data_IF_964725779534
#
_entry.id   IF_964725779534
#
_cell.length_a   1.000
_cell.length_b   1.000
_cell.length_c   1.000
_cell.angle_alpha   90.00
_cell.angle_beta   90.00
_cell.angle_gamma   90.00
#
_symmetry.space_group_name_H-M   'P 1'
#
loop_
_entity.id
_entity.type
_entity.pdbx_description
1 polymer ?
#
# COMPACT_ATOMS: atom_id res chain seq x y z
N UNK A 1 5.07 2.77 -5.91
CA UNK A 1 6.01 3.65 -6.33
C UNK A 1 5.94 4.85 -7.46
N UNK A 2 4.68 4.27 -8.61
CA UNK A 2 4.12 5.21 -9.37
C UNK A 2 3.27 6.19 -8.87
N UNK A 3 2.31 5.77 -7.63
CA UNK A 3 1.16 6.82 -7.04
C UNK A 3 2.58 7.47 -6.35
N UNK A 4 2.88 7.21 -5.54
CA UNK A 4 3.86 8.32 -4.60
C UNK A 4 4.20 9.52 -5.55
N UNK A 5 5.24 9.58 -6.89
CA UNK A 5 5.69 10.37 -7.50
C UNK A 5 4.76 11.18 -8.30
N UNK A 6 3.32 10.07 -9.21
CA UNK A 6 2.48 11.40 -9.25
C UNK A 6 1.80 11.91 -8.32
N UNK A 7 1.83 11.64 -7.37
CA UNK A 7 1.12 12.59 -5.99
C UNK A 7 2.29 13.50 -5.38
N UNK A 8 3.79 13.64 -5.96
CA UNK A 8 4.33 14.34 -5.52
C UNK A 8 4.83 14.05 -4.13
N UNK A 9 5.27 13.49 -3.85
CA UNK A 9 5.34 12.61 -2.41
C UNK A 9 7.03 12.33 -3.12
N UNK A 10 7.75 12.95 -1.68
CA UNK A 10 9.00 12.14 -1.72
C UNK A 10 8.66 10.97 -0.35
N UNK A 11 9.88 9.98 -1.21
CA UNK A 11 10.02 8.71 -0.69
C UNK A 11 11.16 8.11 -0.25
N UNK A 12 11.44 7.21 0.57
CA UNK A 12 12.66 6.32 0.49
C UNK A 12 12.04 4.92 0.76
N UNK A 13 12.34 3.75 0.08
CA UNK A 13 12.33 2.40 0.57
C UNK A 13 13.65 2.04 0.97
N UNK A 14 13.35 1.34 2.24
CA UNK A 14 14.05 0.47 2.97
C UNK A 14 13.25 -1.02 3.13
N UNK A 15 14.56 -1.78 3.64
CA UNK A 15 14.51 -3.28 4.41
C UNK A 15 14.94 -3.33 5.35
N UNK A 16 13.94 -3.53 6.81
CA UNK A 16 14.16 -4.35 7.90
C UNK A 16 13.37 -5.27 8.51
N UNK A 17 14.46 -6.27 9.26
CA UNK A 17 13.92 -7.63 9.11
C UNK A 17 13.10 -7.62 10.20
N UNK A 18 12.72 -7.01 11.04
CA UNK A 18 11.96 -6.57 12.38
C UNK A 18 11.47 -5.05 12.34
N UNK A 19 10.33 -4.80 12.70
CA UNK A 19 9.59 -3.38 12.58
C UNK A 19 9.32 -3.47 13.62
N UNK A 20 9.46 -2.46 14.60
CA UNK A 20 9.35 -2.02 16.11
C UNK A 20 9.52 -0.61 16.14
N UNK A 21 8.49 -0.03 17.38
CA UNK A 21 8.14 1.30 17.69
C UNK A 21 9.79 1.83 17.87
N UNK A 22 11.01 1.41 18.37
CA UNK A 22 12.16 2.13 18.93
C UNK A 22 13.03 2.40 17.98
N UNK A 23 12.55 1.29 16.44
CA UNK A 23 13.63 1.34 15.31
C UNK A 23 12.69 1.91 14.38
N UNK A 24 12.04 2.48 14.81
CA UNK A 24 11.22 3.61 13.53
C UNK A 24 11.26 4.71 13.85
N UNK A 25 11.07 5.14 15.51
CA UNK A 25 11.19 6.39 15.91
C UNK A 25 12.76 6.85 15.34
N UNK A 26 13.78 6.03 15.72
CA UNK A 26 15.07 6.08 15.12
C UNK A 26 15.21 7.49 13.56
N UNK A 27 14.41 6.73 12.75
CA UNK A 27 14.13 7.37 11.47
C UNK A 27 14.17 8.57 11.21
N UNK A 28 14.81 9.49 11.11
CA UNK A 28 14.34 11.43 10.88
C UNK A 28 14.02 11.04 9.99
N UNK A 29 13.22 12.20 9.96
CA UNK A 29 12.43 13.08 7.98
C UNK A 29 11.86 12.64 7.58
N UNK A 30 11.21 12.11 7.85
CA UNK A 30 9.65 11.01 7.82
C UNK A 30 8.58 11.14 8.52
N UNK A 31 7.34 11.43 7.28
CA UNK A 31 5.96 11.74 8.22
C UNK A 31 5.39 10.64 8.21
N UNK A 32 5.35 9.49 7.53
CA UNK A 32 4.85 8.67 8.06
C UNK A 32 5.12 6.97 7.10
N UNK A 33 5.01 6.13 7.41
CA UNK A 33 5.47 5.02 6.79
C UNK A 33 4.48 3.86 6.05
N UNK A 34 4.70 3.88 5.14
CA UNK A 34 3.69 2.25 4.99
C UNK A 34 4.42 1.22 4.49
N UNK A 35 3.65 -0.24 5.59
CA UNK A 35 4.10 -0.99 5.37
C UNK A 35 3.86 -2.54 4.11
N UNK A 36 4.58 -2.54 3.26
CA UNK A 36 4.45 -3.35 1.95
C UNK A 36 5.05 -4.81 2.24
N UNK A 37 4.49 -5.20 3.43
CA UNK A 37 4.88 -6.42 4.32
C UNK A 37 3.96 -7.28 5.01
N UNK A 38 3.60 -8.06 6.18
CA UNK A 38 2.63 -8.39 6.64
C UNK A 38 1.95 -7.15 7.06
N UNK A 39 0.50 -6.97 7.01
CA UNK A 39 -0.16 -5.64 7.02
C UNK A 39 -0.88 -5.86 8.78
N UNK A 40 -0.70 -6.62 9.29
CA UNK A 40 -0.85 -7.06 10.75
C UNK A 40 -0.50 -5.83 11.45
N UNK A 41 1.01 -5.41 11.59
CA UNK A 41 1.57 -4.30 12.11
C UNK A 41 0.75 -2.99 12.07
N UNK A 42 0.73 -2.96 10.66
CA UNK A 42 -0.19 -1.29 10.71
C UNK A 42 -1.93 -1.67 11.52
N UNK A 43 -2.61 -2.57 11.43
CA UNK A 43 -3.66 -2.92 11.55
C UNK A 43 -3.63 -3.08 12.84
N UNK A 44 -3.01 -3.84 14.02
CA UNK A 44 -2.86 -4.00 15.16
C UNK A 44 -2.18 -3.64 16.40
N UNK A 45 -1.04 -3.18 15.54
CA UNK A 45 -0.04 -2.18 16.71
C UNK A 45 0.45 -1.11 15.91
N UNK A 46 -0.54 -0.67 15.22
CA UNK A 46 -0.04 1.09 14.40
C UNK A 46 -0.10 2.13 15.64
N UNK A 47 -0.72 2.35 16.64
CA UNK A 47 -1.26 3.02 17.81
C UNK A 47 0.44 2.71 18.54
N UNK A 48 0.82 1.90 18.24
CA UNK A 48 2.25 1.95 18.96
C UNK A 48 3.53 2.34 18.52
N UNK A 49 3.43 2.99 17.61
CA UNK A 49 4.39 3.95 16.38
C UNK A 49 4.23 5.03 16.78
N UNK A 50 5.13 6.36 17.04
CA UNK A 50 5.02 7.55 17.11
C UNK A 50 4.62 8.21 15.90
N UNK A 51 4.42 7.48 14.81
CA UNK A 51 4.39 8.40 13.03
C UNK A 51 3.75 7.47 12.51
N UNK A 52 2.45 7.77 11.68
CA UNK A 52 1.35 7.00 11.29
C UNK A 52 2.48 5.72 10.55
N UNK A 53 1.83 4.25 10.60
CA UNK A 53 2.21 3.15 9.94
C UNK A 53 0.92 2.76 9.18
N UNK A 54 0.91 2.82 7.74
CA UNK A 54 -0.53 2.54 6.80
C UNK A 54 -0.50 1.35 6.37
N UNK A 55 -1.19 0.36 6.05
CA UNK A 55 -0.96 -0.78 5.17
C UNK A 55 -1.03 0.00 3.70
N UNK A 56 -0.64 -0.81 2.65
CA UNK A 56 -1.19 0.04 1.42
C UNK A 56 -2.61 0.53 1.07
N UNK A 57 -3.14 -0.01 1.47
CA UNK A 57 -4.73 0.48 0.92
C UNK A 57 -4.39 1.27 1.74
N UNK A 58 -4.72 2.03 2.95
CA UNK A 58 -4.33 3.44 3.65
C UNK A 58 -3.59 4.10 2.78
N UNK A 59 -2.38 4.16 2.74
CA UNK A 59 -1.61 4.65 1.95
C UNK A 59 -2.47 4.97 0.53
N UNK A 60 -3.21 4.35 -0.22
CA UNK A 60 -4.13 4.69 -1.34
C UNK A 60 -5.09 5.63 -1.23
N UNK A 61 -5.77 5.15 -0.09
CA UNK A 61 -7.03 6.28 0.18
C UNK A 61 -6.32 7.55 0.74
N UNK A 62 -5.08 7.50 1.49
CA UNK A 62 -4.92 9.18 2.34
C UNK A 62 -4.03 10.21 0.91
N UNK A 63 -3.84 9.20 -0.26
CA UNK A 63 -3.09 9.62 -1.89
C UNK A 63 -4.47 10.29 -2.82
N UNK A 64 -5.93 9.66 -2.26
CA UNK A 64 -7.07 9.65 -3.00
C UNK A 64 -7.20 9.24 -4.23
N UNK A 65 -6.60 7.87 -4.27
CA UNK A 65 -6.13 6.89 -5.23
C UNK A 65 -7.61 6.16 -5.54
N UNK A 66 -7.34 5.60 -3.91
CA UNK A 66 -9.28 4.75 -4.05
C UNK A 66 -9.95 5.55 -3.04
N UNK A 67 -11.54 5.05 -3.09
CA UNK A 67 -12.42 5.14 -2.16
C UNK A 67 -11.77 4.73 -0.94
N UNK A 68 -12.22 5.17 0.61
CA UNK A 68 -12.37 4.52 1.64
C UNK A 68 -13.55 4.03 1.91
N UNK A 69 -13.36 2.74 2.35
CA UNK A 69 -13.84 1.56 3.10
C UNK A 69 -15.55 1.74 3.97
N UNK A 70 -15.16 3.15 4.52
CA UNK A 70 -16.54 3.47 5.45
C UNK A 70 -16.95 4.86 4.69
N UNK A 71 -16.55 4.52 3.17
CA UNK A 71 -17.63 5.38 2.07
C UNK A 71 -18.40 4.47 1.41
N UNK A 72 -18.32 3.21 1.48
CA UNK A 72 -18.79 2.57 0.47
C UNK A 72 -20.31 2.00 1.05
N UNK A 73 -21.12 2.00 0.58
CA UNK A 73 -22.32 1.69 0.86
C UNK A 73 -22.97 0.02 0.61
N UNK A 74 -23.13 -0.60 1.83
CA UNK A 74 -23.05 -1.93 2.23
C UNK A 74 -23.01 -2.80 1.55
N UNK A 75 -23.11 -4.28 1.56
CA UNK A 75 -22.77 -5.50 0.96
C UNK A 75 -24.07 -6.03 1.58
N UNK A 76 -24.88 -5.18 2.48
CA UNK A 76 -26.43 -5.98 2.22
C UNK A 76 -27.29 -4.58 3.01
N UNK A 77 -28.64 -4.73 2.75
CA UNK A 77 -29.35 -3.65 3.53
C UNK A 77 -29.39 -3.55 5.24
N UNK A 78 -28.81 -2.11 5.63
CA UNK A 78 -28.79 -1.82 7.24
C UNK A 78 -27.13 -2.17 7.63
N UNK A 79 -26.04 -2.77 6.71
CA UNK A 79 -24.89 -2.37 7.31
C UNK A 79 -24.34 -0.92 7.07
N UNK A 80 -23.96 0.01 7.75
CA UNK A 80 -23.82 1.43 7.55
C UNK A 80 -22.64 1.36 7.50
N UNK A 81 -21.54 0.38 6.79
CA UNK A 81 -20.27 0.81 6.20
C UNK A 81 -20.04 -0.67 5.69
N UNK A 82 -19.46 -1.12 3.94
CA UNK A 82 -18.72 -2.05 3.92
C UNK A 82 -17.22 -2.35 4.83
N UNK A 83 -17.08 -3.62 4.91
CA UNK A 83 -15.84 -3.93 5.83
C UNK A 83 -14.44 -3.73 5.22
N UNK A 84 -13.44 -3.47 6.13
CA UNK A 84 -12.39 -3.16 6.31
C UNK A 84 -11.79 -4.04 4.78
N UNK A 85 -10.78 -3.82 3.33
CA UNK A 85 -10.85 -4.69 2.83
C UNK A 85 -9.22 -4.94 3.42
N UNK A 86 -9.46 -6.43 3.55
CA UNK A 86 -8.41 -7.93 4.17
C UNK A 86 -7.65 -8.57 3.17
N UNK A 87 -7.53 -7.79 1.70
CA UNK A 87 -6.72 -8.43 0.33
C UNK A 87 -5.66 -8.09 -0.21
N UNK A 88 -5.13 -7.75 0.71
CA UNK A 88 -3.66 -7.14 0.73
C UNK A 88 -2.68 -8.40 -0.30
N UNK A 89 -2.73 -9.78 0.25
CA UNK A 89 -2.32 -10.69 -0.54
C UNK A 89 -3.82 -11.57 -0.97
N UNK A 90 -4.29 -11.16 -1.39
CA UNK A 90 -5.24 -11.78 -2.44
C UNK A 90 -4.94 -11.77 -4.12
N UNK A 91 -4.97 -12.96 -4.75
CA UNK A 91 -4.90 -12.80 -6.11
C UNK A 91 -5.47 -11.80 -7.02
N UNK A 92 -6.81 -11.56 -6.47
CA UNK A 92 -7.34 -10.82 -6.97
C UNK A 92 -8.15 -9.35 -6.56
N UNK A 93 -7.35 -9.02 -5.31
CA UNK A 93 -6.96 -7.59 -4.73
C UNK A 93 -6.64 -6.72 -5.42
N UNK A 94 -6.98 -5.20 -4.77
CA UNK A 94 -6.78 -3.98 -5.42
C UNK A 94 -5.68 -3.87 -5.80
N UNK A 95 -5.75 -2.63 -6.37
CA UNK A 95 -4.44 -1.58 -6.91
C UNK A 95 -3.20 -1.83 -5.43
N UNK A 96 -3.06 -2.10 -4.29
CA UNK A 96 -2.79 -2.06 -2.97
C UNK A 96 -1.95 -3.72 -2.69
N UNK A 97 -3.02 -4.33 -3.60
CA UNK A 97 -2.67 -6.30 -3.60
C UNK A 97 -0.46 -5.95 -3.50
N UNK A 98 -0.37 -6.89 -2.96
CA UNK A 98 1.29 -7.49 -3.33
C UNK A 98 1.32 -8.64 -4.60
N UNK A 99 0.12 -9.05 -5.00
CA UNK A 99 0.29 -10.20 -5.98
C UNK A 99 0.39 -9.64 -7.10
N UNK A 100 1.95 -10.33 -7.41
CA UNK A 100 2.85 -10.36 -8.75
C UNK A 100 2.10 -10.76 -9.82
N UNK A 101 0.87 -11.85 -9.37
CA UNK A 101 0.12 -12.05 -10.64
C UNK A 101 -0.83 -11.00 -11.28
N UNK A 102 -0.23 -10.28 -11.63
CA UNK A 102 -0.54 -9.21 -12.76
C UNK A 102 -2.23 -9.26 -12.75
N UNK A 103 -3.02 -8.35 -12.79
CA UNK A 103 -4.65 -8.34 -12.73
C UNK A 103 -4.55 -8.58 -14.41
N UNK A 104 -4.77 -9.46 -15.13
CA UNK A 104 -5.18 -9.32 -16.65
C UNK A 104 -6.31 -8.68 -16.64
N UNK A 105 -6.53 -7.08 -17.06
CA UNK A 105 -7.71 -6.80 -17.01
C UNK A 105 -8.60 -7.16 -18.08
N UNK A 106 -9.92 -6.93 -18.12
CA UNK A 106 -10.75 -8.09 -18.20
C UNK A 106 -11.14 -7.50 -20.20
N UNK A 107 -9.79 -6.63 -20.38
CA UNK A 107 -9.65 -6.70 -21.95
C UNK A 107 -8.13 -6.49 -21.83
N UNK A 108 -7.46 -6.87 -23.18
CA UNK A 108 -6.62 -6.21 -23.68
C UNK A 108 -5.43 -6.40 -23.37
N UNK A 109 -4.10 -6.81 -23.45
CA UNK A 109 -2.78 -6.68 -23.44
C UNK A 109 -2.13 -5.46 -22.93
N UNK A 110 -0.68 -5.71 -22.07
CA UNK A 110 0.18 -4.55 -22.41
C UNK A 110 1.25 -5.21 -22.65
N UNK A 111 2.07 -5.54 -23.02
CA UNK A 111 3.60 -5.92 -23.36
C UNK A 111 4.04 -4.18 -22.97
N UNK A 112 4.99 -5.24 -22.24
CA UNK A 112 6.15 -4.35 -21.99
C UNK A 112 7.43 -4.55 -22.51
N UNK A 113 7.84 -3.22 -22.83
CA UNK A 113 9.15 -3.02 -23.94
C UNK A 113 10.17 -3.46 -22.60
N UNK A 114 11.08 -4.24 -23.11
CA UNK A 114 12.25 -4.42 -22.71
C UNK A 114 13.10 -3.08 -21.99
N UNK A 115 13.83 -3.30 -20.59
CA UNK A 115 14.78 -1.95 -20.48
C UNK A 115 15.92 -2.33 -20.84
N UNK A 116 16.44 -1.69 -21.48
CA UNK A 116 17.98 -2.19 -22.13
C UNK A 116 18.78 -1.43 -20.89
N UNK A 117 19.56 -1.85 -20.40
CA UNK A 117 20.78 -1.87 -19.23
C UNK A 117 21.85 -1.61 -20.05
N UNK A 118 22.21 -0.35 -20.66
CA UNK A 118 23.97 -0.18 -21.12
C UNK A 118 24.67 -0.42 -19.72
N UNK A 119 25.63 -1.18 -19.96
CA UNK A 119 26.77 -1.31 -19.31
C UNK A 119 27.83 -0.40 -19.33
N UNK A 120 28.10 1.12 -18.65
CA UNK A 120 29.25 1.82 -18.67
C UNK A 120 30.42 0.84 -18.72
N UNK A 121 31.50 1.38 -19.48
CA UNK A 121 32.95 0.39 -19.11
C UNK A 121 33.81 1.37 -18.43
#
# INVERSE_FOLDING_TARGET
MALMRAKGREYVIFLISEMNPAKMASLHGLDAFVQIACPRLSIDWGEEFERPVLTPYEAEVALDNVSPWWLAVGAAPGEENSPYPMDYYARDGGTWSSSYHKQTGKNGKTKRTPVQIEQTV
#
